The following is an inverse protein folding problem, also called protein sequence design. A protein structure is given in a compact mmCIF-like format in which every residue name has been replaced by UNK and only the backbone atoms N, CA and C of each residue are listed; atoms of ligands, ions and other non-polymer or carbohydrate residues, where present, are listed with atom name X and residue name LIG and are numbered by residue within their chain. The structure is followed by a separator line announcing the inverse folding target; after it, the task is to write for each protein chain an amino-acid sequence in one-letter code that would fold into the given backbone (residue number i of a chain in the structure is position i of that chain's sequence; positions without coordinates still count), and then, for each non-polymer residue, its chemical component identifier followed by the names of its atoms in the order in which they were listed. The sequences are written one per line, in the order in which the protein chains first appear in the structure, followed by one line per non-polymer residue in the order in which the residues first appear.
data_IF_588136143144
#
_entry.id   IF_588136143144
#
_cell.length_a   1.000
_cell.length_b   1.000
_cell.length_c   1.000
_cell.angle_alpha   90.00
_cell.angle_beta   90.00
_cell.angle_gamma   90.00
#
_symmetry.space_group_name_H-M   'P 1'
#
loop_
_entity.id
_entity.type
_entity.pdbx_description
1 polymer ?
#
# COMPACT_ATOMS: atom_id res chain seq x y z
N UNK A 1 15.76 9.81 -8.45
CA UNK A 1 14.01 10.03 -7.64
C UNK A 1 14.02 9.63 -6.93
N UNK A 2 13.22 10.10 -5.64
CA UNK A 2 12.95 9.71 -4.69
C UNK A 2 11.81 8.96 -4.15
N UNK A 3 11.49 7.87 -3.51
CA UNK A 3 10.45 7.39 -3.00
C UNK A 3 10.18 7.44 -1.53
N UNK A 4 9.11 7.75 -1.70
CA UNK A 4 8.08 7.44 0.06
C UNK A 4 7.61 6.17 -0.29
N UNK A 5 7.39 5.39 1.10
CA UNK A 5 6.95 3.50 0.88
C UNK A 5 6.36 3.99 2.42
N UNK A 6 4.88 3.46 2.34
CA UNK A 6 3.88 3.50 3.35
C UNK A 6 3.19 2.38 3.26
N UNK A 7 2.76 1.38 4.68
CA UNK A 7 2.21 0.64 4.69
C UNK A 7 1.82 0.45 6.18
N UNK A 8 0.47 -0.65 6.15
CA UNK A 8 -0.20 -0.92 7.52
C UNK A 8 -0.36 0.39 8.19
N UNK A 9 -1.17 0.93 7.62
CA UNK A 9 -1.60 2.53 8.48
C UNK A 9 -3.35 2.18 8.78
N UNK A 10 -3.64 1.32 8.96
CA UNK A 10 -4.91 0.54 9.12
C UNK A 10 -6.25 1.99 9.65
N UNK A 11 -6.67 2.52 8.43
CA UNK A 11 -6.72 3.89 9.03
C UNK A 11 -8.50 3.99 9.44
N UNK A 12 -9.38 3.03 9.02
CA UNK A 12 -9.76 2.77 10.05
C UNK A 12 -10.78 1.82 11.28
N UNK A 13 -9.42 1.77 11.65
CA UNK A 13 -9.57 0.69 13.22
C UNK A 13 -9.84 2.03 14.03
N UNK A 14 -10.69 1.28 15.17
CA UNK A 14 -10.76 2.19 16.45
C UNK A 14 -10.67 1.09 17.94
N UNK A 15 -9.24 1.18 17.53
CA UNK A 15 -9.06 -0.03 18.80
C UNK A 15 -8.96 0.57 20.02
N UNK A 16 -8.66 2.29 19.81
CA UNK A 16 -7.88 2.86 20.85
C UNK A 16 -8.90 3.95 21.29
N UNK A 17 -9.46 4.54 21.91
CA UNK A 17 -10.90 5.29 22.72
C UNK A 17 -10.44 6.51 21.91
N UNK A 18 -9.17 7.37 21.99
CA UNK A 18 -8.77 8.75 21.72
C UNK A 18 -7.75 8.80 20.38
N UNK A 19 -7.40 7.84 19.58
CA UNK A 19 -7.36 7.72 18.45
C UNK A 19 -7.49 8.18 17.01
N UNK A 20 -7.33 9.64 16.58
CA UNK A 20 -7.45 9.74 15.22
C UNK A 20 -6.34 9.41 14.06
N UNK A 21 -7.01 7.93 13.57
CA UNK A 21 -5.19 7.65 12.60
C UNK A 21 -5.81 8.56 11.10
N UNK A 22 -6.23 8.70 10.66
CA UNK A 22 -6.84 10.18 9.85
C UNK A 22 -6.17 11.17 10.24
N UNK A 23 -5.98 12.01 11.35
CA UNK A 23 -5.69 13.21 11.67
C UNK A 23 -4.00 12.95 11.49
N UNK A 24 -3.52 11.69 12.13
CA UNK A 24 -2.04 11.54 12.25
C UNK A 24 -1.04 11.09 10.90
N UNK A 25 -2.24 10.07 9.83
CA UNK A 25 -2.28 10.30 8.38
C UNK A 25 -1.41 11.40 7.84
N UNK A 26 -2.49 12.07 8.17
CA UNK A 26 -2.49 13.58 7.38
C UNK A 26 -0.71 14.31 7.86
N UNK A 27 -0.71 14.24 9.40
CA UNK A 27 0.55 15.01 9.72
C UNK A 27 1.74 14.01 9.33
N UNK A 28 1.93 12.53 9.31
CA UNK A 28 3.05 11.47 8.44
C UNK A 28 3.12 12.07 6.85
N UNK A 29 2.37 12.42 6.46
CA UNK A 29 2.16 12.60 4.91
C UNK A 29 2.61 14.30 5.04
N UNK A 30 2.47 15.14 5.82
CA UNK A 30 3.18 16.53 5.79
C UNK A 30 4.47 16.62 5.81
N UNK A 31 4.82 16.07 7.17
CA UNK A 31 6.07 15.48 7.34
C UNK A 31 6.90 14.89 6.25
N UNK A 32 6.52 13.69 5.56
CA UNK A 32 7.21 13.07 4.59
C UNK A 32 6.93 14.52 3.53
N UNK A 33 6.41 14.89 2.72
CA UNK A 33 5.93 16.23 2.05
C UNK A 33 7.00 17.39 2.45
N UNK A 34 7.31 17.61 3.33
CA UNK A 34 8.19 18.60 3.76
C UNK A 34 9.89 18.80 3.93
N UNK A 35 9.84 17.27 4.46
CA UNK A 35 11.06 16.72 5.36
C UNK A 35 11.73 16.06 4.61
N UNK A 36 10.91 15.28 3.30
CA UNK A 36 11.58 14.18 2.54
C UNK A 36 11.33 14.60 1.17
N UNK A 37 10.60 15.39 0.87
CA UNK A 37 10.30 15.54 -0.45
C UNK A 37 10.15 14.78 -1.28
N UNK A 38 9.63 13.69 -1.58
CA UNK A 38 9.79 12.20 -2.55
C UNK A 38 8.98 13.03 -4.31
N UNK A 39 9.21 12.47 -4.92
CA UNK A 39 8.85 12.13 -6.33
C UNK A 39 7.35 11.43 -6.53
N UNK A 40 7.48 10.47 -5.56
CA UNK A 40 6.16 9.80 -5.68
C UNK A 40 6.29 8.62 -4.48
N UNK A 41 5.01 8.70 -3.68
CA UNK A 41 4.48 7.96 -3.20
C UNK A 41 3.83 6.01 -3.31
N UNK A 42 4.63 5.42 -2.93
CA UNK A 42 4.31 3.96 -2.54
C UNK A 42 3.13 3.97 -1.50
N UNK A 43 2.04 3.33 -1.79
CA UNK A 43 1.49 2.40 -0.55
C UNK A 43 1.42 0.87 -0.75
N UNK A 44 1.68 -0.02 -0.02
CA UNK A 44 2.20 -1.47 0.03
C UNK A 44 0.81 -2.08 1.17
N UNK A 45 -0.43 -1.87 1.12
CA UNK A 45 -1.42 -2.38 1.20
C UNK A 45 -1.76 -2.07 2.69
N UNK A 46 -2.97 -2.43 3.32
CA UNK A 46 -3.40 -2.23 4.64
C UNK A 46 -3.64 -1.16 4.93
N UNK A 47 -4.10 -0.19 4.14
CA UNK A 47 -4.07 1.90 4.69
C UNK A 47 -5.81 1.50 5.25
N UNK A 48 -6.62 0.83 4.08
CA UNK A 48 -8.18 1.38 4.40
C UNK A 48 -9.17 0.24 4.48
N UNK A 49 -9.20 -0.24 6.00
CA UNK A 49 -10.24 -1.24 6.65
C UNK A 49 -11.21 -1.03 5.89
N UNK A 50 -11.76 -2.40 5.40
CA UNK A 50 -13.51 -2.69 6.14
C UNK A 50 -13.42 -3.10 6.84
N UNK A 51 -12.95 -3.07 8.04
CA UNK A 51 -13.59 -3.62 9.67
C UNK A 51 -12.55 -2.38 11.07
N UNK A 52 -13.67 -2.26 11.73
CA UNK A 52 -12.77 -1.51 12.87
C UNK A 52 -12.58 -2.18 13.65
N UNK A 53 -12.37 -3.10 14.07
CA UNK A 53 -12.71 -4.18 15.03
C UNK A 53 -12.17 -5.61 14.27
N UNK A 54 -11.25 -6.65 14.45
CA UNK A 54 -11.70 -8.20 14.43
C UNK A 54 -12.46 -8.81 13.73
N UNK A 55 -13.58 -8.55 14.60
CA UNK A 55 -15.19 -8.97 14.33
C UNK A 55 -16.03 -8.45 14.21
N UNK A 56 -15.72 -6.16 13.68
CA UNK A 56 -16.77 -5.38 13.57
C UNK A 56 -16.46 -5.27 11.80
N UNK A 57 -17.58 -5.20 10.81
CA UNK A 57 -17.26 -4.91 9.18
C UNK A 57 -17.34 -2.45 9.65
N UNK A 58 -16.72 -1.89 8.89
CA UNK A 58 -17.29 -0.69 8.76
C UNK A 58 -19.05 -1.01 8.30
N UNK A 59 -19.47 -0.24 8.38
CA UNK A 59 -20.51 0.09 7.64
C UNK A 59 -20.20 1.39 6.40
N UNK A 60 -21.00 1.19 5.27
CA UNK A 60 -20.80 1.95 4.22
C UNK A 60 -20.51 3.18 4.45
N UNK A 61 -21.73 3.98 5.16
CA UNK A 61 -21.91 5.33 5.55
C UNK A 61 -20.93 5.92 6.19
N UNK A 62 -20.04 5.06 7.86
CA UNK A 62 -19.00 5.09 8.26
C UNK A 62 -17.87 5.72 7.38
N UNK A 63 -17.67 4.40 6.61
CA UNK A 63 -16.71 4.14 5.90
C UNK A 63 -16.12 5.44 4.66
N UNK A 64 -17.60 6.09 3.79
CA UNK A 64 -18.01 7.25 3.15
C UNK A 64 -17.42 8.35 4.08
N UNK A 65 -17.95 8.52 5.32
CA UNK A 65 -17.64 9.30 6.28
C UNK A 65 -15.62 10.07 6.87
N UNK A 66 -15.02 9.09 6.63
CA UNK A 66 -13.78 8.65 6.74
C UNK A 66 -13.01 8.81 5.03
N UNK A 67 -13.43 8.18 4.18
CA UNK A 67 -12.70 8.72 3.06
C UNK A 67 -13.04 10.02 2.58
N UNK A 68 -14.02 10.74 2.62
CA UNK A 68 -13.90 12.40 2.34
C UNK A 68 -13.10 13.22 2.57
N UNK A 69 -12.34 13.17 3.87
CA UNK A 69 -11.04 13.95 4.63
C UNK A 69 -10.10 13.17 3.74
N UNK A 70 -10.00 11.92 3.53
CA UNK A 70 -8.62 11.34 3.22
C UNK A 70 -8.58 11.53 1.84
N UNK A 71 -9.18 11.54 0.65
CA UNK A 71 -9.39 11.99 -0.67
C UNK A 71 -8.89 13.50 -0.43
N UNK A 72 -9.12 14.43 0.62
CA UNK A 72 -8.64 15.53 0.44
C UNK A 72 -6.98 15.45 0.94
N UNK A 73 -7.05 14.93 1.97
CA UNK A 73 -5.51 14.59 2.30
C UNK A 73 -5.22 14.32 0.82
N UNK A 74 -4.94 13.18 0.27
CA UNK A 74 -4.17 12.71 -0.63
C UNK A 74 -4.39 13.26 -1.85
N UNK A 75 -4.79 14.31 -2.43
CA UNK A 75 -5.26 14.97 -3.03
C UNK A 75 -4.03 16.59 -2.56
N UNK A 76 -3.99 16.56 -1.46
CA UNK A 76 -2.89 17.79 -0.59
C UNK A 76 -1.62 17.64 -0.90
N UNK A 77 -1.33 16.46 -0.84
CA UNK A 77 0.32 15.55 -0.92
C UNK A 77 0.62 15.87 -2.66
N UNK A 78 -0.01 15.90 -3.39
CA UNK A 78 -0.14 16.58 -4.57
C UNK A 78 0.99 16.08 -5.26
N UNK A 79 1.82 14.58 -5.15
CA UNK A 79 2.83 14.31 -5.76
C UNK A 79 2.08 12.80 -5.93
N UNK A 80 1.89 11.83 -7.19
CA UNK A 80 1.66 10.75 -7.58
C UNK A 80 1.88 10.08 -6.73
N UNK A 81 1.14 8.79 -6.52
CA UNK A 81 0.53 8.24 -5.31
C UNK A 81 0.18 6.73 -6.37
N UNK A 82 0.64 5.71 -5.93
CA UNK A 82 0.82 4.44 -6.42
C UNK A 82 0.12 3.11 -5.24
N UNK A 83 -0.74 2.58 -5.42
CA UNK A 83 -0.95 1.82 -4.77
C UNK A 83 -1.36 -0.04 -5.02
N UNK A 84 -0.75 -1.17 -4.11
CA UNK A 84 -1.53 -2.01 -4.25
C UNK A 84 -2.54 -2.38 -3.07
N UNK A 85 -3.13 -3.16 -3.31
CA UNK A 85 -4.38 -4.05 -2.04
C UNK A 85 -3.63 -4.86 -0.84
N UNK A 86 -3.81 -4.63 0.41
CA UNK A 86 -3.36 -5.60 1.17
C UNK A 86 -4.79 -6.78 1.27
N UNK A 87 -4.10 -6.86 2.54
CA UNK A 87 -5.77 -8.77 3.09
C UNK A 87 -7.06 -7.15 3.94
N UNK A 88 -6.38 -6.10 4.66
CA UNK A 88 -7.75 -5.48 5.34
C UNK A 88 -8.37 -4.78 4.03
N UNK A 89 -8.06 -4.46 3.36
CA UNK A 89 -8.62 -3.35 2.31
C UNK A 89 -9.99 -4.33 0.88
N UNK A 90 -11.00 -3.37 0.85
CA UNK A 90 -11.52 -3.96 -0.50
C UNK A 90 -11.41 -3.46 -1.44
N UNK A 91 -11.32 -3.93 -2.39
CA UNK A 91 -10.55 -3.34 -3.98
C UNK A 91 -11.47 -2.33 -4.48
N UNK A 92 -13.34 -2.33 -4.06
CA UNK A 92 -13.77 -1.30 -4.67
C UNK A 92 -13.66 0.02 -4.08
N UNK A 93 -13.14 0.26 -2.52
CA UNK A 93 -12.41 1.10 -1.89
C UNK A 93 -11.38 1.65 -3.36
N UNK A 94 -10.46 1.27 -3.14
CA UNK A 94 -8.91 1.67 -3.81
C UNK A 94 -9.59 2.38 -5.30
N UNK A 95 -10.13 1.55 -5.90
CA UNK A 95 -11.28 1.82 -6.99
C UNK A 95 -11.83 3.42 -7.04
N UNK A 96 -12.61 3.19 -6.06
CA UNK A 96 -13.08 4.69 -6.04
C UNK A 96 -12.45 5.46 -5.81
N UNK A 97 -10.90 5.39 -5.05
CA UNK A 97 -10.32 6.46 -4.95
C UNK A 97 -9.66 6.88 -6.15
N UNK A 98 -9.06 5.99 -6.83
CA UNK A 98 -8.26 6.12 -8.41
C UNK A 98 -9.39 6.72 -9.09
N UNK A 99 -10.60 6.71 -8.66
CA UNK A 99 -11.67 7.45 -10.28
C UNK A 99 -11.59 9.02 -9.36
N UNK A 100 -11.67 9.28 -8.31
CA UNK A 100 -11.65 10.55 -7.42
C UNK A 100 -10.96 11.29 -6.54
N UNK A 101 -9.36 11.04 -7.22
CA UNK A 101 -8.36 11.50 -6.60
C UNK A 101 -7.25 11.21 -7.64
N UNK A 102 -7.14 12.37 -8.05
CA UNK A 102 -6.11 12.23 -9.94
C UNK A 102 -4.97 11.96 -10.21
N UNK A 103 -4.04 12.42 -8.59
CA UNK A 103 -2.93 12.14 -8.20
C UNK A 103 -2.96 9.99 -7.56
N UNK A 104 -3.73 9.68 -7.52
CA UNK A 104 -3.78 8.22 -6.88
C UNK A 104 -4.37 7.42 -7.64
N UNK A 105 -3.08 6.04 -7.55
CA UNK A 105 -3.23 5.20 -8.93
C UNK A 105 -3.10 4.13 -8.42
N UNK A 106 -4.55 2.94 -8.37
CA UNK A 106 -4.76 1.73 -8.06
C UNK A 106 -4.24 0.88 -8.88
N UNK A 107 -2.68 -0.22 -8.74
CA UNK A 107 -2.24 -0.72 -10.19
C UNK A 107 -2.26 -2.26 -9.37
N UNK A 108 -3.00 -3.08 -9.96
CA UNK A 108 -3.44 -4.16 -9.83
C UNK A 108 -2.44 -5.54 -11.01
N UNK A 109 -1.58 -6.32 -10.10
CA UNK A 109 -0.67 -7.13 -10.72
C UNK A 109 -0.15 -6.26 -11.74
N UNK A 110 0.46 -5.46 -12.11
CA UNK A 110 0.94 -5.04 -13.52
C UNK A 110 2.15 -3.97 -13.04
N UNK A 111 2.91 -3.80 -14.55
CA UNK A 111 4.22 -2.48 -14.67
C UNK A 111 4.13 -1.77 -14.35
N UNK A 112 4.56 -0.90 -13.79
CA UNK A 112 4.39 1.05 -14.46
C UNK A 112 6.34 1.16 -14.13
N UNK A 113 6.35 1.91 -14.98
CA UNK A 113 7.57 2.52 -15.05
C UNK A 113 7.67 4.08 -14.73
N UNK A 114 8.26 4.24 -13.53
CA UNK A 114 8.51 5.45 -12.51
C UNK A 114 10.11 5.78 -12.46
N UNK A 115 10.06 7.12 -13.96
CA UNK A 115 11.05 7.31 -14.05
C UNK A 115 12.00 6.39 -14.56
N UNK A 116 13.33 6.07 -14.69
CA UNK A 116 14.40 4.78 -14.71
C UNK A 116 13.87 3.64 -13.75
N UNK A 117 12.85 3.98 -13.04
CA UNK A 117 12.56 2.62 -11.83
C UNK A 117 11.58 1.84 -12.81
N UNK A 118 11.31 -0.16 -12.87
CA UNK A 118 10.71 -0.67 -13.19
C UNK A 118 9.89 -1.22 -11.95
N UNK A 119 8.63 -1.03 -11.76
CA UNK A 119 8.02 -1.67 -10.43
C UNK A 119 6.84 -2.46 -10.52
N UNK A 120 7.01 -3.85 -10.44
CA UNK A 120 5.90 -4.35 -10.39
C UNK A 120 5.66 -4.43 -8.92
N UNK A 121 3.65 -3.96 -9.52
CA UNK A 121 2.56 -4.20 -8.61
C UNK A 121 2.19 -5.63 -8.06
N UNK A 122 2.16 -5.75 -6.91
CA UNK A 122 1.41 -6.85 -6.42
C UNK A 122 0.74 -6.91 -5.62
N UNK A 123 -0.39 -7.17 -6.14
CA UNK A 123 -1.59 -7.44 -5.43
C UNK A 123 -1.66 -8.83 -4.57
N UNK A 124 -1.22 -8.77 -3.26
CA UNK A 124 -1.33 -9.87 -2.24
C UNK A 124 -3.11 -9.89 -1.55
N UNK A 125 -3.44 -10.63 -1.78
CA UNK A 125 -4.93 -10.43 -1.04
C UNK A 125 -4.80 -12.05 -0.65
N UNK A 126 -4.39 -12.37 0.79
CA UNK A 126 -4.59 -13.43 1.72
C UNK A 126 -5.90 -13.73 2.55
N UNK A 127 -7.09 -14.60 2.12
CA UNK A 127 -8.02 -15.08 2.73
C UNK A 127 -7.79 -15.51 3.97
N UNK A 128 -6.44 -15.89 3.93
CA UNK A 128 -5.92 -17.11 5.32
C UNK A 128 -4.37 -16.71 6.04
N UNK A 129 -4.27 -17.26 6.48
CA UNK A 129 -2.86 -16.72 7.80
C UNK A 129 -1.84 -16.96 6.89
N UNK A 130 -1.45 -17.98 5.97
CA UNK A 130 -0.03 -17.83 5.54
C UNK A 130 -0.31 -18.39 3.64
N UNK A 131 0.88 -17.69 3.09
CA UNK A 131 1.00 -18.65 1.63
C UNK A 131 1.36 -20.15 1.66
N UNK A 132 0.49 -20.88 1.45
CA UNK A 132 0.70 -22.42 0.85
C UNK A 132 1.36 -22.06 -0.36
N UNK A 133 2.70 -23.29 -0.58
CA UNK A 133 3.23 -23.06 -1.98
C UNK A 133 3.30 -22.88 -3.19
N UNK A 134 1.58 -23.73 -3.35
CA UNK A 134 0.82 -23.68 -4.09
C UNK A 134 0.25 -22.18 -4.76
N UNK A 135 -0.14 -21.26 -3.73
CA UNK A 135 -0.63 -20.07 -4.12
C UNK A 135 0.27 -19.06 -4.47
N UNK A 136 1.62 -18.82 -4.03
CA UNK A 136 2.94 -18.43 -4.74
C UNK A 136 2.90 -18.68 -5.84
N UNK A 137 3.12 -20.06 -6.33
CA UNK A 137 3.06 -20.34 -7.54
C UNK A 137 2.05 -20.04 -8.42
N UNK A 138 0.76 -19.89 -8.02
CA UNK A 138 0.14 -18.79 -9.14
C UNK A 138 0.09 -18.13 -9.11
N UNK A 139 0.10 -16.98 -7.85
CA UNK A 139 0.76 -15.57 -8.21
C UNK A 139 1.87 -15.22 -8.98
N UNK A 140 2.73 -16.21 -8.86
CA UNK A 140 4.03 -15.82 -10.03
C UNK A 140 4.24 -16.57 -11.26
N UNK A 141 3.35 -17.34 -11.44
CA UNK A 141 2.65 -17.72 -12.73
C UNK A 141 1.80 -16.58 -13.21
N UNK A 142 1.29 -15.96 -12.29
CA UNK A 142 0.44 -14.90 -13.23
C UNK A 142 0.94 -13.44 -13.68
N UNK A 143 2.70 -13.36 -13.29
CA UNK A 143 3.55 -12.43 -13.40
C UNK A 143 3.68 -11.87 -14.61
N UNK A 144 3.66 -11.31 -15.55
CA UNK A 144 3.41 -10.33 -16.27
C UNK A 144 5.21 -10.56 -16.63
N UNK A 145 5.37 -10.89 -18.09
CA UNK A 145 7.00 -10.87 -18.09
C UNK A 145 7.35 -9.37 -18.31
N UNK A 146 8.29 -9.31 -17.74
CA UNK A 146 9.48 -8.01 -17.45
C UNK A 146 9.25 -7.57 -18.92
N UNK A 147 9.14 -6.52 -19.33
CA UNK A 147 8.83 -6.23 -20.74
C UNK A 147 10.16 -5.61 -21.08
N UNK A 148 11.25 -6.03 -21.78
CA UNK A 148 12.42 -6.27 -22.69
C UNK A 148 12.85 -4.64 -22.68
N UNK A 149 12.01 -3.89 -22.46
CA UNK A 149 12.35 -2.28 -22.72
C UNK A 149 12.62 -1.71 -21.14
N UNK A 150 12.43 -2.61 -20.10
CA UNK A 150 12.52 -2.07 -18.51
C UNK A 150 14.08 -2.05 -18.64
N UNK A 151 14.04 -0.96 -17.65
CA UNK A 151 15.75 0.11 -16.80
C UNK A 151 16.01 -0.86 -16.20
N UNK A 152 17.65 -0.87 -15.89
CA UNK A 152 18.38 -1.87 -15.37
C UNK A 152 17.91 -1.79 -13.23
N UNK A 153 17.22 -1.05 -12.81
CA UNK A 153 16.09 -0.41 -11.45
C UNK A 153 15.57 -1.20 -11.64
N UNK A 154 15.07 -2.09 -10.48
CA UNK A 154 13.59 -3.01 -10.63
C UNK A 154 13.25 -3.19 -9.01
N UNK A 155 12.07 -3.09 -8.75
CA UNK A 155 11.39 -3.07 -7.92
C UNK A 155 10.02 -4.06 -7.52
N UNK A 156 9.77 -4.80 -6.86
CA UNK A 156 8.87 -5.52 -6.52
C UNK A 156 7.84 -5.17 -5.31
N UNK A 157 6.70 -4.43 -5.29
CA UNK A 157 5.65 -3.77 -4.43
C UNK A 157 4.98 -4.75 -4.45
N UNK A 158 4.60 -6.13 -2.75
CA UNK A 158 3.81 -6.48 -2.74
C UNK A 158 3.51 -6.32 -0.83
N UNK A 159 2.39 -6.62 -0.53
CA UNK A 159 1.77 -6.00 0.89
C UNK A 159 2.47 -7.40 1.24
N UNK A 160 2.45 -8.56 1.40
CA UNK A 160 3.19 -9.55 2.17
C UNK A 160 4.30 -10.03 1.53
N UNK A 161 5.23 -10.33 2.74
CA UNK A 161 6.84 -10.44 2.77
C UNK A 161 6.90 -12.25 1.84
N UNK A 162 7.58 -12.55 0.74
CA UNK A 162 7.98 -13.62 0.53
C UNK A 162 9.50 -13.86 0.63
N UNK A 163 9.89 -13.13 1.43
CA UNK A 163 11.42 -13.42 1.99
C UNK A 163 11.46 -14.46 2.55
N UNK A 164 12.54 -14.98 2.65
CA UNK A 164 13.04 -16.02 4.10
C UNK A 164 13.31 -14.86 5.61
N UNK A 165 12.64 -15.31 6.36
CA UNK A 165 12.82 -14.48 7.67
C UNK A 165 14.25 -13.32 8.13
N UNK A 166 15.64 -14.05 7.56
CA UNK A 166 16.74 -13.40 8.06
C UNK A 166 16.60 -12.97 6.57
N UNK A 167 16.30 -12.58 5.37
CA UNK A 167 16.57 -11.61 4.50
C UNK A 167 15.16 -10.73 4.37
N UNK A 168 14.11 -10.25 5.41
CA UNK A 168 13.09 -9.56 6.15
C UNK A 168 13.36 -8.64 6.77
N UNK A 169 14.49 -8.44 7.36
CA UNK A 169 15.74 -7.61 8.25
C UNK A 169 16.70 -7.11 7.85
N UNK A 170 17.23 -5.81 8.44
CA UNK A 170 18.38 -5.37 7.70
C UNK A 170 19.12 -6.30 8.72
N UNK A 171 20.69 -6.86 8.06
CA UNK A 171 20.97 -7.60 8.97
C UNK A 171 21.35 -7.15 10.52
N UNK A 172 21.69 -6.18 10.42
CA UNK A 172 21.82 -4.96 12.20
C UNK A 172 20.75 -6.02 12.77
N UNK A 173 19.51 -5.68 12.27
CA UNK A 173 18.53 -6.19 13.49
C UNK A 173 18.56 -7.56 14.07
N UNK A 174 19.04 -8.69 12.33
CA UNK A 174 19.28 -9.80 12.59
C UNK A 174 20.40 -10.68 13.91
N UNK A 175 21.43 -9.86 13.60
CA UNK A 175 22.85 -9.76 14.38
C UNK A 175 23.00 -9.66 15.33
N UNK A 176 21.37 -8.56 16.25
CA UNK A 176 21.41 -8.45 17.40
C UNK A 176 20.80 -9.09 18.32
N UNK A 177 19.74 -10.30 17.44
CA UNK A 177 18.59 -11.25 18.08
C UNK A 177 18.73 -12.53 18.28
#
# INVERSE_FOLDING_TARGET
MKLAIVADGHLFQTFMKNYDPISEFKAVLERIKHEDNPDILLIAGDMFDFKKTPTTYLRHFEGEGLTIPLRQILKDFAVPIFAIRGNHEKEEVLQGLDQTVENFHYVKNDWRILGDLAVYFMDTHFEGDFYEPEAVSHILGGISPIPESFGKNKLLLCHETFAPFPNCLPKKVVEEA
#
